data_IF_946794649300
#
_entry.id   IF_946794649300
#
_cell.length_a   1.000
_cell.length_b   1.000
_cell.length_c   1.000
_cell.angle_alpha   90.00
_cell.angle_beta   90.00
_cell.angle_gamma   90.00
#
_symmetry.space_group_name_H-M   'P 1'
#
loop_
_entity.id
_entity.type
_entity.pdbx_description
1 polymer ?
#
# COMPACT_ATOMS: atom_id res chain seq x y z
N UNK A 1 -18.60 -9.27 -13.28
CA UNK A 1 -17.64 -7.59 -13.75
C UNK A 1 -18.36 -6.83 -14.95
N UNK A 2 -18.79 -5.50 -14.38
CA UNK A 2 -19.03 -4.81 -15.23
C UNK A 2 -18.01 -4.00 -16.06
N UNK A 3 -18.36 -3.94 -17.68
CA UNK A 3 -17.50 -3.58 -18.69
C UNK A 3 -17.73 -2.36 -18.60
N UNK A 4 -18.56 -1.62 -18.70
CA UNK A 4 -19.45 -0.18 -18.68
C UNK A 4 -18.62 0.43 -17.35
N UNK A 5 -17.93 1.69 -17.25
CA UNK A 5 -17.58 2.22 -16.31
C UNK A 5 -19.13 2.84 -15.65
N UNK A 6 -19.45 3.30 -16.31
CA UNK A 6 -20.80 4.65 -15.19
C UNK A 6 -21.74 3.18 -14.60
N UNK A 7 -21.63 2.33 -15.41
CA UNK A 7 -22.59 1.02 -14.44
C UNK A 7 -21.98 0.41 -13.80
N UNK A 8 -20.52 0.69 -13.52
CA UNK A 8 -19.77 -0.64 -12.59
C UNK A 8 -20.59 -0.10 -10.82
N UNK A 9 -20.17 -0.58 -9.86
CA UNK A 9 -20.57 -0.72 -8.50
C UNK A 9 -19.88 -0.03 -7.97
N UNK A 10 -20.18 1.26 -7.38
CA UNK A 10 -19.12 2.16 -6.87
C UNK A 10 -18.29 3.55 -7.32
N UNK A 11 -18.84 3.65 -8.74
CA UNK A 11 -18.39 4.45 -10.04
C UNK A 11 -19.48 5.63 -10.06
N UNK A 12 -21.11 5.37 -9.08
CA UNK A 12 -21.86 6.60 -9.47
C UNK A 12 -21.21 7.94 -8.80
N UNK A 13 -21.16 9.38 -9.30
CA UNK A 13 -20.21 10.23 -9.35
C UNK A 13 -20.31 10.98 -7.59
N UNK A 14 -22.16 10.56 -6.93
CA UNK A 14 -22.03 11.13 -5.80
C UNK A 14 -22.40 9.74 -4.90
N UNK A 15 -22.43 8.64 -5.30
CA UNK A 15 -22.94 8.12 -4.39
C UNK A 15 -22.10 6.56 -4.18
N UNK A 16 -21.23 6.35 -4.87
CA UNK A 16 -20.13 5.15 -5.38
C UNK A 16 -19.75 4.46 -4.09
N UNK A 17 -19.46 5.27 -3.19
CA UNK A 17 -18.99 4.73 -1.58
C UNK A 17 -19.96 3.62 -0.89
N UNK A 18 -21.26 4.79 -0.89
CA UNK A 18 -22.79 4.58 -0.39
C UNK A 18 -22.88 2.83 -0.88
N UNK A 19 -22.36 2.89 -2.06
CA UNK A 19 -23.23 1.72 -2.92
C UNK A 19 -22.29 0.36 -2.83
N UNK A 20 -21.12 0.52 -2.39
CA UNK A 20 -20.47 -0.62 -2.34
C UNK A 20 -20.28 -0.73 -0.94
N UNK A 21 -21.06 0.24 0.31
CA UNK A 21 -21.26 0.10 1.75
C UNK A 21 -22.63 -0.85 1.90
N UNK A 22 -23.49 -0.52 1.19
CA UNK A 22 -24.95 -1.00 1.69
C UNK A 22 -25.26 -2.08 0.66
N UNK A 23 -24.02 -2.69 -0.15
CA UNK A 23 -24.24 -4.03 -1.17
C UNK A 23 -24.56 -4.98 -0.32
N UNK A 24 -25.51 -6.06 -0.75
CA UNK A 24 -25.81 -7.21 0.19
C UNK A 24 -24.51 -7.78 0.52
N UNK A 25 -23.61 -7.72 -0.45
CA UNK A 25 -22.35 -9.12 0.04
C UNK A 25 -21.85 -8.27 1.25
N UNK A 26 -22.13 -6.90 1.49
CA UNK A 26 -20.90 -6.50 2.59
C UNK A 26 -21.47 -5.82 3.69
N UNK A 27 -22.65 -6.11 3.73
CA UNK A 27 -23.64 -6.50 4.76
C UNK A 27 -23.62 -6.62 6.19
N UNK A 28 -22.68 -7.62 6.25
CA UNK A 28 -21.77 -8.11 7.97
C UNK A 28 -20.44 -6.92 8.09
N UNK A 29 -20.00 -5.88 7.18
CA UNK A 29 -19.16 -5.22 7.14
C UNK A 29 -19.53 -4.21 8.15
N UNK A 30 -19.04 -4.00 9.20
CA UNK A 30 -18.71 -2.64 10.29
C UNK A 30 -17.84 -1.88 9.57
N UNK A 31 -18.08 -1.16 8.40
CA UNK A 31 -16.51 0.14 8.17
C UNK A 31 -16.28 0.96 8.99
N UNK A 32 -16.52 1.11 10.51
CA UNK A 32 -16.02 2.23 11.15
C UNK A 32 -15.09 1.06 12.07
N UNK A 33 -15.00 -0.04 12.01
CA UNK A 33 -14.15 -1.37 13.22
C UNK A 33 -13.49 -1.42 12.17
N UNK A 34 -14.08 -1.87 11.37
CA UNK A 34 -12.36 -2.48 9.75
C UNK A 34 -11.37 -0.64 9.71
N UNK A 35 -11.95 0.36 9.53
CA UNK A 35 -10.99 1.30 9.49
C UNK A 35 -10.27 1.00 11.01
N UNK A 36 -10.90 1.48 11.81
CA UNK A 36 -10.74 1.45 13.21
C UNK A 36 -9.13 0.13 13.58
N UNK A 37 -9.20 -0.90 12.65
CA UNK A 37 -8.19 -2.16 12.72
C UNK A 37 -8.98 -2.88 14.07
N UNK A 38 -9.94 -2.96 14.30
CA UNK A 38 -10.75 -3.84 15.64
C UNK A 38 -11.46 -4.75 15.27
N UNK A 39 -11.72 -5.28 13.68
CA UNK A 39 -11.91 -6.35 13.20
C UNK A 39 -10.85 -7.52 13.17
N UNK A 40 -10.55 -8.89 13.47
CA UNK A 40 -9.50 -9.59 13.39
C UNK A 40 -9.28 -9.62 11.94
N UNK A 41 -8.26 -10.17 11.30
CA UNK A 41 -8.25 -10.28 9.98
C UNK A 41 -8.72 -11.95 9.72
N UNK A 42 -8.84 -12.64 9.05
CA UNK A 42 -9.59 -13.53 8.43
C UNK A 42 -7.74 -14.90 8.51
N UNK A 43 -6.80 -14.24 7.86
CA UNK A 43 -5.99 -14.73 8.09
C UNK A 43 -4.49 -13.55 8.52
N UNK A 44 -4.16 -14.50 9.26
CA UNK A 44 -2.66 -13.95 10.12
C UNK A 44 -1.02 -14.48 9.72
N UNK A 45 -0.54 -13.91 8.77
CA UNK A 45 0.66 -14.56 8.29
C UNK A 45 1.35 -14.69 9.55
N UNK A 46 2.21 -15.85 9.22
CA UNK A 46 3.24 -16.16 9.97
C UNK A 46 4.67 -15.27 9.79
N UNK A 47 5.12 -15.36 10.57
CA UNK A 47 6.58 -14.53 11.26
C UNK A 47 7.05 -14.98 12.00
N UNK A 48 8.16 -15.64 11.88
CA UNK A 48 9.27 -16.41 12.60
C UNK A 48 9.67 -15.64 13.60
N UNK A 49 10.69 -15.06 12.82
CA UNK A 49 11.48 -13.74 12.50
C UNK A 49 11.53 -12.31 12.12
N UNK A 50 10.80 -11.49 12.85
CA UNK A 50 10.85 -10.38 12.26
C UNK A 50 12.03 -9.39 11.10
N UNK A 51 12.68 -9.62 11.43
CA UNK A 51 13.92 -9.31 10.55
C UNK A 51 14.45 -10.45 9.29
N UNK A 52 13.88 -11.38 9.33
CA UNK A 52 13.49 -12.29 8.10
C UNK A 52 12.61 -11.75 7.15
N UNK A 53 13.00 -11.78 5.99
CA UNK A 53 12.08 -11.81 4.85
C UNK A 53 11.33 -13.14 4.74
N UNK A 54 11.16 -13.73 5.13
CA UNK A 54 10.04 -14.55 5.25
C UNK A 54 8.99 -14.93 4.27
N UNK A 55 7.98 -13.72 3.85
CA UNK A 55 7.01 -13.32 3.57
C UNK A 55 7.35 -13.30 2.16
N UNK A 56 8.52 -12.99 1.65
CA UNK A 56 9.21 -12.09 0.06
C UNK A 56 10.01 -13.07 -0.50
N UNK A 57 9.51 -13.44 -1.80
CA UNK A 57 10.24 -14.00 -2.76
C UNK A 57 11.64 -14.21 -3.18
N UNK A 58 12.42 -15.25 -2.87
CA UNK A 58 13.83 -15.67 -2.61
C UNK A 58 14.27 -15.23 -3.63
N UNK A 59 13.85 -14.87 -4.63
CA UNK A 59 14.47 -14.70 -6.02
C UNK A 59 15.16 -12.86 -5.79
N UNK A 60 14.38 -12.20 -4.53
CA UNK A 60 14.51 -11.24 -4.34
C UNK A 60 15.43 -11.35 -3.07
N UNK A 61 15.59 -11.79 -1.88
CA UNK A 61 15.60 -11.71 -0.73
C UNK A 61 17.19 -12.58 -0.80
N UNK A 62 17.54 -13.28 -1.87
CA UNK A 62 19.07 -14.14 -2.07
C UNK A 62 20.03 -12.71 -2.92
N UNK A 63 19.00 -11.89 -3.70
CA UNK A 63 20.20 -10.77 -4.35
C UNK A 63 21.27 -10.09 -3.17
N UNK A 64 22.65 -10.14 -3.54
CA UNK A 64 23.33 -9.06 -2.68
C UNK A 64 22.30 -7.91 -2.58
N UNK A 65 22.54 -7.39 -0.78
CA UNK A 65 22.44 -6.11 -0.65
C UNK A 65 23.43 -5.20 -0.79
N UNK A 66 23.25 -4.40 -2.59
CA UNK A 66 23.97 -3.82 -3.12
C UNK A 66 23.62 -2.67 -3.61
N UNK A 67 23.72 -1.69 -3.98
CA UNK A 67 23.35 -0.35 -4.93
C UNK A 67 23.85 -0.76 -6.35
N UNK A 68 23.05 -0.95 -7.54
CA UNK A 68 23.87 -1.25 -8.76
C UNK A 68 24.68 0.02 -9.30
N UNK A 69 26.04 -0.14 -9.78
CA UNK A 69 26.65 0.79 -9.97
C UNK A 69 26.42 2.05 -11.02
N UNK A 70 26.10 3.41 -10.80
CA UNK A 70 25.84 3.79 -11.68
C UNK A 70 26.58 4.54 -12.77
N UNK A 71 25.87 4.21 -13.95
CA UNK A 71 26.82 5.19 -15.43
C UNK A 71 26.46 6.35 -15.05
N UNK A 72 27.79 6.86 -15.26
CA UNK A 72 28.11 8.52 -14.85
C UNK A 72 27.46 9.47 -16.11
N UNK A 73 27.68 8.57 -17.15
CA UNK A 73 27.01 9.18 -18.42
C UNK A 73 25.72 10.09 -18.01
N UNK A 74 24.74 8.81 -17.38
CA UNK A 74 24.01 8.56 -17.46
C UNK A 74 23.31 10.11 -16.10
N UNK A 75 23.96 9.86 -15.06
CA UNK A 75 23.96 11.02 -13.96
C UNK A 75 24.17 12.16 -14.46
N UNK A 76 25.12 12.28 -15.42
CA UNK A 76 25.68 13.65 -16.13
C UNK A 76 24.44 14.62 -16.86
N UNK A 77 23.59 13.62 -17.42
CA UNK A 77 22.83 13.62 -18.50
C UNK A 77 21.21 14.18 -17.63
N UNK A 78 21.21 13.92 -16.53
CA UNK A 78 19.99 14.45 -15.80
C UNK A 78 20.27 16.36 -15.13
N UNK A 79 18.96 16.43 -15.23
CA UNK A 79 19.29 18.07 -14.82
C UNK A 79 19.04 18.56 -13.20
N UNK A 80 19.98 19.39 -12.84
CA UNK A 80 19.46 19.41 -11.06
C UNK A 80 18.24 20.04 -10.49
N UNK A 81 17.67 20.28 -11.52
CA UNK A 81 16.47 21.15 -11.31
C UNK A 81 15.22 19.72 -11.34
N UNK A 82 15.39 18.91 -12.29
CA UNK A 82 14.61 17.94 -12.32
C UNK A 82 14.00 17.21 -10.76
N UNK A 83 14.62 17.23 -10.12
CA UNK A 83 14.36 17.07 -8.19
C UNK A 83 14.22 17.87 -7.24
N UNK A 84 13.63 19.11 -8.30
CA UNK A 84 13.57 20.14 -7.05
C UNK A 84 12.26 20.10 -6.20
N UNK A 85 12.61 20.20 -4.84
CA UNK A 85 11.47 19.90 -3.87
C UNK A 85 11.08 18.68 -3.29
N UNK A 86 12.09 17.49 -4.15
CA UNK A 86 11.79 16.53 -4.06
C UNK A 86 11.73 15.26 -2.43
N UNK A 87 12.93 16.62 -1.70
CA UNK A 87 13.13 16.31 -0.09
C UNK A 87 11.22 16.52 0.36
N UNK A 88 11.09 15.41 1.54
CA UNK A 88 10.02 15.22 2.01
C UNK A 88 10.35 14.75 3.57
N UNK A 89 9.49 14.90 4.78
CA UNK A 89 9.63 14.16 5.61
C UNK A 89 7.63 13.59 6.35
N UNK A 90 7.74 13.00 6.76
CA UNK A 90 6.09 12.93 7.59
C UNK A 90 6.13 13.58 8.34
N UNK A 91 5.51 14.76 9.30
CA UNK A 91 5.32 15.19 9.98
C UNK A 91 4.16 15.19 11.26
N UNK A 92 3.63 13.94 10.90
CA UNK A 92 2.90 13.41 11.14
C UNK A 92 2.77 11.49 11.38
N UNK A 93 4.07 11.21 12.04
CA UNK A 93 4.67 9.75 12.05
C UNK A 93 4.78 10.01 13.55
N UNK A 94 3.94 9.27 13.75
CA UNK A 94 3.50 8.50 14.86
C UNK A 94 4.40 7.29 15.50
N UNK A 95 5.39 7.70 16.30
CA UNK A 95 6.30 6.65 16.58
C UNK A 95 5.81 5.65 17.45
N UNK A 96 5.84 4.51 17.72
CA UNK A 96 5.47 3.53 18.73
C UNK A 96 3.97 3.05 18.68
N UNK A 97 3.09 3.22 17.14
CA UNK A 97 1.88 2.13 16.92
C UNK A 97 2.13 1.02 17.22
N UNK A 98 2.38 0.16 18.21
CA UNK A 98 2.07 -1.59 18.22
C UNK A 98 1.45 -1.54 17.26
N UNK A 99 1.93 -2.55 15.78
CA UNK A 99 1.37 -3.57 15.13
C UNK A 99 0.66 -4.63 16.09
N UNK A 100 -0.29 -4.81 16.32
CA UNK A 100 -0.99 -5.73 16.79
C UNK A 100 -0.68 -7.04 15.82
#
# INVERSE_FOLDING_TARGET
MTKNPQKRLGCHPLDGEREVKEHSFFRRIDWQKIEAREVQPPFKPKINNPRQAENFDKCFTNNPFKKTECDKLVLASISDDTFQSFSCYNPHFISGLKTK
#
